data_IF_724393835787
#
_entry.id   IF_724393835787
#
_cell.length_a   1.000
_cell.length_b   1.000
_cell.length_c   1.000
_cell.angle_alpha   90.00
_cell.angle_beta   90.00
_cell.angle_gamma   90.00
#
_symmetry.space_group_name_H-M   'P 1'
#
loop_
_entity.id
_entity.type
_entity.pdbx_description
1 polymer ?
#
# COMPACT_ATOMS: atom_id res chain seq x y z
N UNK A 1 15.27 -41.81 2.68
CA UNK A 1 16.82 -41.54 3.96
C UNK A 1 16.67 -40.19 4.52
N UNK A 2 17.28 -40.08 5.41
CA UNK A 2 17.58 -38.90 5.83
C UNK A 2 18.51 -38.22 5.62
N UNK A 3 18.73 -37.01 5.31
CA UNK A 3 20.55 -36.38 4.42
C UNK A 3 21.11 -36.32 5.78
N UNK A 4 21.76 -36.84 5.93
CA UNK A 4 23.38 -36.89 7.26
C UNK A 4 23.77 -35.26 7.15
N UNK A 5 24.01 -34.51 6.43
CA UNK A 5 24.18 -33.31 6.26
C UNK A 5 23.19 -32.15 7.02
N UNK A 6 21.74 -32.70 6.68
CA UNK A 6 20.60 -31.96 7.35
C UNK A 6 20.79 -32.54 8.46
N UNK A 7 20.88 -33.18 9.06
CA UNK A 7 20.86 -33.68 10.26
C UNK A 7 21.54 -33.24 11.20
N UNK A 8 22.83 -32.99 10.78
CA UNK A 8 24.24 -32.17 11.35
C UNK A 8 23.72 -31.20 11.57
N UNK A 9 23.62 -30.04 10.63
CA UNK A 9 22.51 -28.74 10.60
C UNK A 9 21.48 -28.60 11.35
N UNK A 10 20.10 -29.34 11.55
CA UNK A 10 19.76 -28.99 12.45
C UNK A 10 19.95 -29.48 14.09
N UNK A 11 21.38 -30.16 13.94
CA UNK A 11 21.83 -30.34 15.67
C UNK A 11 22.75 -29.33 15.94
N UNK A 12 23.40 -29.07 15.04
CA UNK A 12 24.34 -27.36 14.53
C UNK A 12 23.19 -25.97 15.61
N UNK A 13 22.26 -26.45 14.61
CA UNK A 13 21.31 -25.44 15.32
C UNK A 13 20.49 -25.09 16.47
N UNK A 14 20.22 -26.48 16.85
CA UNK A 14 19.62 -26.41 18.06
C UNK A 14 20.07 -26.39 19.17
N UNK A 15 21.59 -26.96 19.26
CA UNK A 15 22.98 -27.08 20.52
C UNK A 15 24.03 -26.22 20.05
N UNK A 16 24.20 -25.51 19.09
CA UNK A 16 25.43 -25.09 18.41
C UNK A 16 26.90 -25.20 18.66
N UNK A 17 26.88 -26.82 18.87
CA UNK A 17 28.19 -27.91 18.79
C UNK A 17 27.84 -29.36 18.49
N UNK A 18 28.35 -29.84 17.24
CA UNK A 18 28.31 -31.09 16.46
C UNK A 18 29.31 -31.60 16.68
N UNK A 19 29.79 -33.13 17.37
CA UNK A 19 31.19 -33.63 17.22
C UNK A 19 31.03 -34.71 16.59
N UNK A 20 31.92 -35.23 15.75
CA UNK A 20 32.25 -35.93 14.84
C UNK A 20 33.83 -36.83 15.41
N UNK A 21 33.47 -38.30 15.55
CA UNK A 21 34.24 -39.14 16.28
C UNK A 21 35.60 -39.06 15.77
N UNK A 22 36.57 -39.08 16.04
CA UNK A 22 37.79 -38.74 15.55
C UNK A 22 38.20 -37.98 14.72
N UNK A 23 37.53 -37.31 14.43
CA UNK A 23 37.54 -35.98 13.11
C UNK A 23 37.61 -35.31 13.78
N UNK A 24 36.83 -34.64 14.51
CA UNK A 24 36.41 -33.20 15.45
C UNK A 24 35.41 -32.46 16.10
N UNK A 25 35.41 -31.14 16.11
CA UNK A 25 33.97 -30.83 16.47
C UNK A 25 33.96 -29.37 15.69
N UNK A 26 32.54 -29.19 15.08
CA UNK A 26 32.10 -28.44 14.59
C UNK A 26 31.18 -27.74 15.38
N UNK A 27 31.55 -26.14 15.50
CA UNK A 27 30.65 -25.16 16.47
C UNK A 27 30.20 -23.78 15.53
N UNK A 28 29.00 -24.09 15.84
CA UNK A 28 28.08 -22.65 15.02
C UNK A 28 28.83 -21.38 15.94
N UNK A 29 29.64 -20.37 15.69
CA UNK A 29 29.26 -19.33 15.82
C UNK A 29 28.49 -18.77 15.56
N UNK A 30 28.66 -16.92 16.35
CA UNK A 30 27.41 -15.87 15.43
C UNK A 30 28.81 -14.81 15.97
N UNK A 31 29.16 -14.52 14.12
CA UNK A 31 30.02 -13.26 14.25
C UNK A 31 29.19 -11.81 14.35
N UNK A 32 29.55 -10.89 15.01
CA UNK A 32 29.10 -9.52 15.08
C UNK A 32 29.20 -8.55 13.46
N UNK A 33 28.62 -7.64 13.50
CA UNK A 33 28.61 -6.66 12.69
C UNK A 33 29.68 -6.44 12.54
N UNK A 34 30.37 -6.18 11.27
CA UNK A 34 32.24 -5.61 11.27
C UNK A 34 32.04 -4.52 10.11
N UNK A 35 32.69 -3.65 10.51
CA UNK A 35 33.20 -2.56 9.34
C UNK A 35 34.09 -3.06 8.75
N UNK A 36 34.00 -3.31 7.00
CA UNK A 36 35.12 -3.42 6.03
C UNK A 36 35.56 -2.29 5.59
N UNK A 37 36.36 -1.76 6.24
CA UNK A 37 37.41 -0.27 5.78
C UNK A 37 37.50 -0.08 4.04
N UNK A 38 38.19 -0.93 3.60
CA UNK A 38 38.77 -1.40 2.23
C UNK A 38 37.65 -1.61 1.67
N UNK A 39 36.31 -1.45 1.57
CA UNK A 39 34.78 -1.53 0.69
C UNK A 39 34.54 -0.72 1.62
N UNK A 40 34.62 0.18 1.86
CA UNK A 40 33.57 1.11 2.93
C UNK A 40 31.80 0.72 3.02
N UNK A 41 32.29 -0.86 3.38
CA UNK A 41 31.39 -1.43 4.27
C UNK A 41 30.74 -2.09 5.32
N UNK A 42 29.60 -1.99 5.55
CA UNK A 42 29.26 -2.87 7.04
C UNK A 42 28.72 -3.99 6.88
N UNK A 43 29.02 -4.95 7.13
CA UNK A 43 28.83 -6.44 6.84
C UNK A 43 27.62 -6.64 7.95
N UNK A 44 26.83 -7.61 7.79
CA UNK A 44 25.72 -7.62 8.83
C UNK A 44 26.20 -8.96 9.77
N UNK A 45 25.91 -9.20 10.77
CA UNK A 45 25.98 -10.60 11.60
C UNK A 45 25.81 -11.41 10.86
N UNK A 46 26.51 -12.56 10.59
CA UNK A 46 26.66 -13.93 10.30
C UNK A 46 27.05 -15.02 11.12
N UNK A 47 26.54 -16.15 11.16
CA UNK A 47 26.61 -17.02 11.86
C UNK A 47 27.63 -17.89 10.96
N UNK A 48 28.45 -18.67 11.16
CA UNK A 48 29.51 -19.25 10.69
C UNK A 48 29.89 -20.29 11.54
N UNK A 49 30.21 -21.80 10.70
CA UNK A 49 30.49 -23.10 11.43
C UNK A 49 32.53 -22.78 11.57
N UNK A 50 32.67 -22.96 12.69
CA UNK A 50 34.27 -23.14 13.61
C UNK A 50 34.67 -24.70 13.06
N UNK A 51 35.53 -24.93 12.81
CA UNK A 51 35.88 -26.71 12.78
C UNK A 51 36.65 -26.50 14.00
N UNK A 52 36.98 -27.35 15.16
CA UNK A 52 38.12 -28.06 15.87
C UNK A 52 38.67 -29.33 15.66
N UNK A 53 39.63 -29.22 14.87
CA UNK A 53 40.04 -31.52 14.73
C UNK A 53 40.68 -31.31 16.28
N UNK A 54 39.85 -32.85 16.76
CA UNK A 54 39.66 -33.46 18.15
C UNK A 54 40.08 -34.80 17.65
N UNK A 55 40.88 -35.63 17.69
CA UNK A 55 41.08 -36.97 17.82
C UNK A 55 40.36 -37.57 18.72
N UNK A 56 39.47 -37.12 19.96
CA UNK A 56 38.46 -37.66 20.51
C UNK A 56 37.66 -39.32 19.94
N UNK A 57 37.43 -40.36 20.37
CA UNK A 57 36.87 -41.05 19.95
C UNK A 57 35.21 -40.57 20.56
N UNK A 58 34.43 -40.23 20.04
CA UNK A 58 32.84 -40.19 21.21
C UNK A 58 31.95 -40.79 20.35
N UNK A 59 30.97 -42.17 20.87
CA UNK A 59 30.17 -42.82 20.21
C UNK A 59 29.11 -41.65 20.30
N UNK A 60 28.69 -41.54 18.64
CA UNK A 60 27.00 -40.59 18.57
C UNK A 60 26.96 -41.12 17.19
N UNK A 61 25.69 -40.52 16.74
CA UNK A 61 24.74 -41.09 15.82
C UNK A 61 25.69 -40.54 14.49
N UNK A 62 26.84 -39.87 14.32
CA UNK A 62 27.83 -40.12 13.49
C UNK A 62 29.33 -40.44 12.72
N UNK A 63 28.87 -41.03 14.04
CA UNK A 63 30.47 -41.51 14.44
C UNK A 63 30.72 -42.74 12.88
N UNK A 64 29.99 -43.61 12.43
CA UNK A 64 30.04 -44.45 10.84
C UNK A 64 30.66 -43.21 10.17
N UNK A 65 29.78 -42.42 9.62
CA UNK A 65 30.07 -41.16 8.38
C UNK A 65 31.62 -40.66 8.93
N UNK A 66 31.85 -40.43 10.18
CA UNK A 66 32.92 -39.50 10.63
C UNK A 66 34.34 -40.74 10.10
N UNK A 67 34.31 -41.72 10.48
CA UNK A 67 35.01 -42.96 9.68
C UNK A 67 35.32 -42.82 8.93
N UNK A 68 34.58 -43.09 7.96
CA UNK A 68 34.34 -42.99 6.61
C UNK A 68 34.97 -42.16 6.11
N UNK A 69 34.71 -40.57 6.49
CA UNK A 69 35.16 -39.14 5.86
C UNK A 69 36.63 -38.87 6.19
N UNK A 70 36.67 -39.82 7.56
CA UNK A 70 38.39 -39.77 7.65
C UNK A 70 39.16 -40.39 6.89
N UNK A 71 38.53 -42.15 6.44
CA UNK A 71 39.19 -42.89 5.51
C UNK A 71 39.55 -42.36 4.00
N UNK A 72 38.52 -41.47 4.13
CA UNK A 72 38.90 -40.92 2.86
C UNK A 72 39.47 -39.26 2.58
N UNK A 73 39.43 -38.78 3.43
CA UNK A 73 40.44 -37.80 4.07
C UNK A 73 41.70 -38.20 3.90
N UNK A 74 42.32 -39.60 4.47
CA UNK A 74 43.49 -39.61 4.34
C UNK A 74 43.85 -40.48 3.29
N UNK A 75 42.93 -40.84 2.58
CA UNK A 75 43.20 -41.54 0.94
C UNK A 75 43.83 -40.37 -0.05
N UNK A 76 42.77 -39.51 0.07
CA UNK A 76 42.47 -38.26 -1.14
C UNK A 76 42.96 -37.03 -0.89
N UNK A 77 43.26 -36.61 0.17
CA UNK A 77 43.30 -35.74 1.03
C UNK A 77 42.73 -34.55 1.54
N UNK A 78 41.21 -34.94 0.79
CA UNK A 78 40.21 -33.99 0.82
C UNK A 78 38.76 -35.49 1.14
N UNK A 79 37.76 -34.61 1.30
CA UNK A 79 36.34 -35.42 1.54
C UNK A 79 35.20 -34.13 1.44
N UNK A 80 34.47 -34.65 0.46
CA UNK A 80 33.37 -32.99 0.39
C UNK A 80 31.64 -33.83 0.45
N UNK A 81 31.44 -33.22 1.79
CA UNK A 81 29.81 -33.56 1.78
C UNK A 81 28.86 -32.47 1.48
N UNK A 82 28.23 -33.47 0.89
CA UNK A 82 27.06 -32.56 -0.36
C UNK A 82 26.14 -31.96 0.65
N UNK A 83 25.69 -30.59 1.00
CA UNK A 83 24.66 -30.21 2.16
C UNK A 83 25.37 -29.47 3.37
N UNK A 84 26.93 -29.92 3.77
CA UNK A 84 27.78 -29.65 5.12
C UNK A 84 28.87 -28.85 4.39
N UNK A 85 29.59 -29.13 3.52
CA UNK A 85 30.95 -28.70 2.91
C UNK A 85 32.08 -29.73 2.94
N UNK A 86 33.49 -29.07 3.17
CA UNK A 86 34.29 -29.70 2.22
C UNK A 86 35.41 -29.66 3.81
N UNK A 87 36.19 -31.29 3.80
CA UNK A 87 37.38 -31.23 4.98
C UNK A 87 38.43 -31.14 3.86
N UNK A 88 39.38 -30.45 4.29
CA UNK A 88 40.68 -30.54 3.67
C UNK A 88 42.18 -30.92 4.21
N UNK A 89 42.83 -31.82 4.06
CA UNK A 89 44.11 -31.71 4.98
C UNK A 89 45.22 -30.79 3.94
N UNK A 90 45.76 -30.01 4.38
CA UNK A 90 46.80 -29.19 4.61
C UNK A 90 48.01 -29.33 5.17
N UNK A 91 48.72 -30.70 4.47
CA UNK A 91 50.49 -30.74 5.65
C UNK A 91 49.82 -31.33 6.80
N UNK A 92 48.82 -31.79 7.18
CA UNK A 92 48.63 -32.58 8.25
C UNK A 92 47.86 -31.90 9.28
N UNK A 93 47.09 -30.79 9.09
CA UNK A 93 45.98 -29.43 9.47
C UNK A 93 45.31 -29.78 8.59
N UNK A 94 44.33 -30.58 9.16
CA UNK A 94 42.30 -30.53 9.07
C UNK A 94 42.01 -29.43 8.90
N UNK A 95 41.29 -28.74 7.89
CA UNK A 95 40.59 -27.35 7.45
C UNK A 95 39.37 -27.86 7.15
N UNK A 96 38.28 -27.30 7.62
CA UNK A 96 36.81 -26.98 7.40
C UNK A 96 36.54 -25.95 6.26
N UNK A 97 35.79 -26.91 5.21
CA UNK A 97 35.23 -25.36 4.65
C UNK A 97 33.80 -25.55 4.32
N UNK A 98 32.74 -24.92 4.89
CA UNK A 98 31.37 -24.91 5.15
C UNK A 98 30.49 -24.17 3.45
N UNK A 99 29.53 -25.46 3.02
CA UNK A 99 29.02 -24.63 2.21
C UNK A 99 28.05 -23.57 2.17
N UNK A 100 28.09 -22.53 1.37
CA UNK A 100 27.59 -21.18 1.44
C UNK A 100 26.14 -21.06 2.25
N UNK A 101 25.37 -22.00 1.73
CA UNK A 101 23.69 -22.36 1.87
C UNK A 101 23.26 -22.72 3.11
N UNK A 102 24.34 -23.53 4.22
CA UNK A 102 24.21 -23.89 5.32
C UNK A 102 23.28 -23.14 6.13
N UNK A 103 23.86 -21.78 6.19
CA UNK A 103 23.59 -21.22 7.12
C UNK A 103 22.26 -19.71 6.83
N UNK A 104 21.52 -20.00 6.76
CA UNK A 104 20.66 -19.02 6.35
C UNK A 104 20.41 -17.62 7.39
N UNK A 105 20.93 -16.36 6.87
CA UNK A 105 21.08 -15.68 7.72
C UNK A 105 19.67 -15.46 8.35
N UNK A 106 19.31 -15.42 9.99
CA UNK A 106 18.74 -15.85 10.58
C UNK A 106 18.78 -14.34 11.22
N UNK A 107 19.13 -12.70 10.71
CA UNK A 107 19.17 -11.69 10.76
C UNK A 107 18.24 -10.75 9.80
N UNK A 108 17.07 -10.90 10.05
CA UNK A 108 16.07 -9.80 9.42
C UNK A 108 16.22 -8.25 9.42
N UNK A 109 16.31 -7.52 8.78
CA UNK A 109 17.04 -6.01 8.56
C UNK A 109 18.22 -5.66 9.20
N UNK A 110 19.10 -6.39 9.11
CA UNK A 110 20.35 -5.85 9.17
C UNK A 110 20.89 -6.49 7.54
N UNK A 111 20.56 -5.56 6.77
CA UNK A 111 21.20 -5.66 5.34
C UNK A 111 22.70 -4.90 5.31
N UNK A 112 23.36 -5.28 4.12
CA UNK A 112 24.45 -4.48 3.91
C UNK A 112 24.40 -3.14 3.83
N UNK A 113 25.41 -2.40 4.57
CA UNK A 113 25.05 -1.05 4.35
C UNK A 113 26.10 -0.51 3.65
N UNK A 114 26.26 0.02 2.43
CA UNK A 114 27.28 0.84 1.77
C UNK A 114 27.67 2.24 2.77
N UNK A 115 28.58 2.63 3.38
CA UNK A 115 29.24 3.49 3.59
C UNK A 115 29.50 5.31 2.55
N UNK A 116 28.88 5.79 1.85
CA UNK A 116 29.38 6.80 0.66
C UNK A 116 30.57 7.67 1.99
N UNK A 117 31.92 7.44 1.49
CA UNK A 117 32.79 8.46 1.95
C UNK A 117 31.95 9.95 1.96
N UNK A 118 31.79 10.08 3.22
CA UNK A 118 31.40 11.70 3.50
C UNK A 118 32.66 12.40 3.48
N UNK A 119 32.87 13.13 1.99
CA UNK A 119 33.46 13.66 1.00
C UNK A 119 33.26 15.13 1.92
N UNK A 120 34.63 15.45 2.72
CA UNK A 120 34.95 16.79 4.04
C UNK A 120 33.79 17.75 3.25
N UNK A 121 33.03 18.26 4.05
CA UNK A 121 31.54 19.60 3.82
C UNK A 121 32.23 20.40 3.04
N UNK A 122 32.34 20.07 1.94
CA UNK A 122 32.31 21.42 0.83
C UNK A 122 31.32 22.76 1.47
N UNK A 123 32.09 23.70 1.11
CA UNK A 123 31.49 24.65 1.36
C UNK A 123 29.94 24.97 0.23
N UNK A 124 29.15 25.94 0.53
CA UNK A 124 27.92 25.78 -0.23
C UNK A 124 28.24 25.74 -1.78
N UNK A 125 29.05 26.24 -2.43
CA UNK A 125 29.86 27.16 -3.53
C UNK A 125 30.07 25.76 -4.67
N UNK A 126 29.74 24.79 -4.45
CA UNK A 126 29.95 23.35 -5.27
C UNK A 126 28.35 23.23 -6.03
N UNK A 127 27.39 23.73 -5.43
CA UNK A 127 26.05 23.31 -6.01
C UNK A 127 25.75 23.42 -7.11
N UNK A 128 26.96 24.80 -7.58
CA UNK A 128 26.53 25.43 -9.08
C UNK A 128 27.66 24.68 -10.17
N UNK A 129 28.28 24.03 -9.75
CA UNK A 129 29.09 23.71 -11.45
C UNK A 129 29.03 22.12 -11.59
N UNK A 130 28.16 21.13 -11.64
CA UNK A 130 27.87 20.17 -11.77
C UNK A 130 26.70 20.17 -12.80
N UNK A 131 26.41 20.91 -13.19
CA UNK A 131 25.15 21.45 -14.83
C UNK A 131 25.75 20.73 -15.89
N UNK A 132 27.14 20.55 -15.81
CA UNK A 132 27.60 20.41 -17.51
C UNK A 132 28.40 18.85 -17.60
N UNK A 133 27.89 17.95 -16.69
CA UNK A 133 28.15 16.56 -16.99
C UNK A 133 27.32 16.35 -18.02
N UNK A 134 27.46 15.92 -19.39
CA UNK A 134 26.84 15.25 -20.16
C UNK A 134 26.19 14.29 -20.01
N UNK A 135 24.71 14.76 -19.61
CA UNK A 135 23.94 13.39 -19.95
C UNK A 135 23.97 12.47 -21.29
N UNK A 136 24.37 11.36 -21.12
CA UNK A 136 24.33 10.51 -21.65
C UNK A 136 22.85 9.91 -21.37
N UNK A 137 22.06 10.62 -21.90
CA UNK A 137 20.72 9.86 -22.54
C UNK A 137 20.74 9.09 -23.06
N UNK A 138 20.36 8.14 -22.78
CA UNK A 138 20.14 6.40 -23.23
C UNK A 138 18.74 6.82 -23.58
N UNK A 139 18.56 6.67 -24.59
CA UNK A 139 17.20 7.03 -25.39
C UNK A 139 16.45 5.85 -24.83
N UNK A 140 15.08 5.80 -24.08
CA UNK A 140 14.57 4.79 -23.41
C UNK A 140 13.34 4.78 -24.59
N UNK A 141 13.04 3.05 -24.61
CA UNK A 141 12.09 3.19 -25.74
C UNK A 141 10.73 4.00 -25.36
N UNK A 142 10.68 4.85 -23.90
CA UNK A 142 9.13 5.14 -23.88
C UNK A 142 8.87 6.63 -24.21
N UNK A 143 9.63 7.14 -25.14
CA UNK A 143 8.77 8.34 -26.00
C UNK A 143 7.65 7.56 -26.86
N UNK A 144 7.62 6.52 -27.32
CA UNK A 144 6.67 5.79 -28.02
C UNK A 144 5.75 5.95 -27.30
N UNK A 145 5.36 5.60 -26.00
CA UNK A 145 4.45 5.44 -24.98
C UNK A 145 3.51 7.01 -25.18
N UNK A 146 4.64 7.85 -24.96
CA UNK A 146 4.04 8.95 -24.73
C UNK A 146 3.30 9.85 -25.87
N UNK A 147 4.19 9.07 -27.27
CA UNK A 147 3.79 10.19 -28.44
C UNK A 147 2.18 9.51 -28.88
N UNK A 148 1.89 7.97 -28.31
CA UNK A 148 1.14 7.26 -28.57
C UNK A 148 0.10 7.99 -27.40
N UNK A 149 0.20 8.26 -26.11
CA UNK A 149 -0.69 8.83 -25.09
C UNK A 149 -1.84 10.21 -25.72
N UNK A 150 -0.30 10.98 -26.19
CA UNK A 150 -0.46 12.29 -26.68
C UNK A 150 -1.43 12.24 -28.10
N UNK A 151 -1.30 11.58 -28.89
CA UNK A 151 -2.34 11.01 -29.84
C UNK A 151 -3.68 10.82 -29.58
N UNK A 152 -3.49 9.52 -28.38
CA UNK A 152 -4.63 9.56 -28.50
C UNK A 152 -6.01 10.77 -27.39
N UNK A 153 -5.33 11.51 -27.04
CA UNK A 153 -5.61 12.55 -26.18
C UNK A 153 -6.02 13.55 -27.30
N UNK A 154 -5.27 13.93 -28.09
CA UNK A 154 -5.34 14.71 -29.50
C UNK A 154 -6.41 14.55 -30.41
N UNK A 155 -6.69 12.91 -30.77
CA UNK A 155 -7.50 12.59 -31.41
C UNK A 155 -9.34 12.51 -30.71
N UNK A 156 -9.68 12.46 -29.50
CA UNK A 156 -10.43 12.16 -28.82
C UNK A 156 -11.09 13.92 -28.73
N UNK A 157 -9.53 15.01 -28.39
CA UNK A 157 -10.32 16.20 -28.08
C UNK A 157 -10.49 17.03 -30.18
N UNK A 158 -9.56 16.84 -30.54
CA UNK A 158 -10.51 16.96 -31.81
C UNK A 158 -11.48 16.68 -32.72
N UNK A 159 -11.78 15.28 -32.25
CA UNK A 159 -13.43 14.41 -32.75
C UNK A 159 -14.33 15.22 -31.44
N UNK A 160 -13.61 15.67 -30.26
CA UNK A 160 -15.26 16.34 -29.31
C UNK A 160 -14.88 18.05 -30.36
N UNK A 161 -14.34 18.34 -30.81
CA UNK A 161 -13.99 19.73 -31.32
C UNK A 161 -15.36 19.57 -32.79
N UNK A 162 -15.02 18.56 -33.33
CA UNK A 162 -15.72 18.39 -34.76
C UNK A 162 -17.26 17.84 -34.65
N UNK A 163 -17.32 16.88 -33.59
CA UNK A 163 -18.43 16.26 -33.87
C UNK A 163 -19.25 16.69 -32.44
N UNK A 164 -19.32 17.49 -31.73
CA UNK A 164 -19.98 18.48 -30.96
C UNK A 164 -21.13 17.70 -30.25
N UNK A 165 -22.35 18.11 -31.79
CA UNK A 165 -23.83 18.15 -31.78
C UNK A 165 -23.74 16.29 -31.57
N UNK A 166 -22.80 15.39 -32.28
CA UNK A 166 -23.34 14.41 -32.36
C UNK A 166 -23.33 13.54 -30.82
N UNK A 167 -22.02 13.76 -29.78
CA UNK A 167 -21.84 13.47 -28.84
C UNK A 167 -22.28 13.99 -27.75
N UNK A 168 -22.61 14.90 -28.05
CA UNK A 168 -23.28 15.86 -26.53
C UNK A 168 -24.86 16.37 -27.11
N UNK A 169 -25.36 15.88 -28.00
CA UNK A 169 -26.72 16.78 -28.48
C UNK A 169 -26.86 17.85 -29.08
N UNK A 170 -27.99 18.69 -29.83
CA UNK A 170 -27.97 19.73 -30.12
C UNK A 170 -28.50 20.73 -28.80
N UNK A 171 -28.09 21.93 -28.54
CA UNK A 171 -27.88 22.89 -27.30
C UNK A 171 -29.10 22.88 -26.88
N UNK A 172 -29.93 22.47 -26.42
CA UNK A 172 -31.16 22.44 -25.64
C UNK A 172 -32.12 24.01 -25.73
N UNK A 173 -30.60 25.52 -25.20
CA UNK A 173 -31.33 26.54 -25.19
C UNK A 173 -30.48 27.63 -26.41
N UNK A 174 -30.79 27.93 -26.98
CA UNK A 174 -30.54 29.32 -27.80
C UNK A 174 -30.39 30.31 -26.64
N UNK A 175 -29.42 31.11 -27.06
CA UNK A 175 -29.11 32.32 -26.14
C UNK A 175 -29.87 33.41 -26.19
N UNK A 176 -31.58 33.20 -26.05
CA UNK A 176 -32.44 33.87 -25.68
C UNK A 176 -32.38 34.46 -24.28
N UNK A 177 -31.67 36.00 -23.91
CA UNK A 177 -31.78 36.22 -22.87
C UNK A 177 -32.46 35.97 -21.78
N UNK A 178 -32.84 35.83 -20.79
CA UNK A 178 -34.23 35.55 -19.74
C UNK A 178 -34.79 37.00 -20.04
N UNK A 179 -35.92 37.13 -20.36
CA UNK A 179 -37.03 38.30 -20.44
C UNK A 179 -36.77 38.97 -18.98
N UNK A 180 -35.87 40.28 -19.08
CA UNK A 180 -35.45 40.64 -17.62
C UNK A 180 -36.46 41.11 -17.34
N UNK A 181 -37.15 40.88 -16.15
CA UNK A 181 -38.03 40.70 -14.95
C UNK A 181 -37.95 41.92 -14.58
N UNK A 182 -38.97 42.36 -14.87
CA UNK A 182 -39.13 44.11 -14.52
C UNK A 182 -39.53 44.09 -12.46
N UNK A 183 -38.70 44.39 -12.01
CA UNK A 183 -38.95 44.29 -10.70
C UNK A 183 -39.72 45.89 -10.15
N UNK A 184 -40.72 45.54 -10.16
CA UNK A 184 -41.80 46.95 -10.04
C UNK A 184 -41.03 48.00 -9.09
N UNK A 185 -41.25 49.19 -9.43
CA UNK A 185 -40.64 50.09 -8.26
C UNK A 185 -41.64 50.51 -7.61
N UNK A 186 -41.31 50.84 -5.83
CA UNK A 186 -42.18 50.84 -4.67
C UNK A 186 -43.54 51.92 -5.37
N UNK A 187 -43.44 52.81 -6.49
CA UNK A 187 -44.48 54.03 -6.65
C UNK A 187 -45.54 52.73 -7.63
N UNK A 188 -45.23 51.96 -8.49
CA UNK A 188 -46.26 50.89 -9.45
C UNK A 188 -46.53 50.02 -8.42
N UNK A 189 -46.06 49.55 -7.21
CA UNK A 189 -46.61 48.91 -6.75
C UNK A 189 -48.00 49.47 -5.91
N UNK A 190 -47.93 51.09 -5.38
CA UNK A 190 -48.73 51.67 -4.94
C UNK A 190 -50.17 52.01 -5.81
N UNK A 191 -50.07 52.41 -7.04
CA UNK A 191 -50.66 52.70 -8.27
C UNK A 191 -51.69 51.03 -8.65
N UNK A 192 -50.94 50.17 -8.56
CA UNK A 192 -51.69 49.13 -8.48
C UNK A 192 -52.21 48.00 -7.51
N UNK A 193 -52.19 48.73 -6.30
CA UNK A 193 -52.62 48.23 -5.15
C UNK A 193 -54.19 49.31 -4.92
N UNK A 194 -53.98 50.56 -5.67
CA UNK A 194 -54.92 51.55 -5.76
C UNK A 194 -56.39 51.09 -7.23
N UNK A 195 -55.30 50.65 -8.31
CA UNK A 195 -56.58 50.25 -8.75
C UNK A 195 -57.44 48.73 -8.61
N UNK A 196 -56.72 47.58 -7.77
CA UNK A 196 -57.25 46.58 -7.18
C UNK A 196 -57.96 46.87 -6.20
N UNK A 197 -57.68 47.78 -5.35
CA UNK A 197 -59.22 48.71 -4.60
C UNK A 197 -60.33 49.51 -5.28
N UNK A 198 -59.95 49.75 -6.21
CA UNK A 198 -61.15 50.39 -7.14
C UNK A 198 -61.82 49.25 -7.61
N UNK A 199 -61.22 47.76 -8.34
CA UNK A 199 -61.75 46.68 -8.77
C UNK A 199 -62.74 46.00 -7.52
N UNK A 200 -61.83 45.63 -6.11
CA UNK A 200 -62.74 45.20 -5.32
C UNK A 200 -64.36 46.25 -4.76
N UNK A 201 -64.56 47.43 -5.27
CA UNK A 201 -65.26 48.27 -4.77
C UNK A 201 -66.12 48.48 -5.97
N UNK A 202 -66.21 47.63 -7.06
CA UNK A 202 -67.24 47.42 -8.17
C UNK A 202 -67.78 46.31 -8.36
N UNK A 203 -67.34 45.21 -7.06
CA UNK A 203 -68.19 44.19 -7.16
C UNK A 203 -68.77 43.52 -5.52
N UNK A 204 -69.38 44.87 -5.11
CA UNK A 204 -70.68 44.46 -3.89
C UNK A 204 -71.28 45.28 -3.69
N UNK A 205 -71.70 46.35 -4.97
CA UNK A 205 -72.91 46.99 -5.02
C UNK A 205 -74.21 46.51 -6.07
N UNK A 206 -73.98 45.12 -6.68
CA UNK A 206 -74.61 44.71 -7.53
C UNK A 206 -75.71 43.23 -7.24
N UNK A 207 -76.59 43.22 -6.77
CA UNK A 207 -77.40 42.07 -7.22
C UNK A 207 -77.79 40.93 -5.69
N UNK A 208 -78.15 41.96 -4.56
CA UNK A 208 -78.94 40.93 -3.44
C UNK A 208 -80.02 41.89 -3.27
N UNK A 209 -81.15 41.81 -4.11
CA UNK A 209 -82.47 42.55 -3.92
C UNK A 209 -83.32 41.39 -3.98
N UNK A 210 -83.94 40.78 -2.76
CA UNK A 210 -84.93 40.27 -1.90
C UNK A 210 -85.91 40.13 -3.02
N UNK A 211 -86.73 39.43 -3.83
CA UNK A 211 -87.97 39.34 -3.29
C UNK A 211 -88.82 37.87 -2.76
N UNK A 212 -89.36 38.59 -2.12
CA UNK A 212 -89.99 37.65 -1.22
C UNK A 212 -90.74 36.38 -1.86
N UNK A 213 -90.37 35.16 -1.39
CA UNK A 213 -91.46 34.08 -1.65
C UNK A 213 -91.68 33.53 -0.56
N UNK A 214 -92.27 33.15 0.44
CA UNK A 214 -92.61 33.08 1.85
C UNK A 214 -93.15 31.56 1.69
N UNK A 215 -92.90 30.74 3.04
CA UNK A 215 -93.33 29.46 3.04
C UNK A 215 -93.27 28.13 2.12
N UNK A 216 -92.87 27.09 3.11
CA UNK A 216 -93.33 26.02 2.80
C UNK A 216 -92.06 25.47 4.28
N UNK A 217 -92.11 25.24 5.64
CA UNK A 217 -92.67 23.60 6.48
C UNK A 217 -91.31 22.89 6.31
N UNK A 218 -90.32 23.25 7.43
CA UNK A 218 -90.53 21.93 8.50
C UNK A 218 -89.07 20.61 8.27
N UNK A 219 -88.14 20.67 8.95
CA UNK A 219 -87.39 19.07 9.65
C UNK A 219 -87.55 19.05 10.80
N UNK A 220 -88.13 17.97 11.78
CA UNK A 220 -87.93 18.07 12.66
C UNK A 220 -87.00 17.61 13.71
N UNK A 221 -86.86 18.53 14.71
CA UNK A 221 -85.91 18.49 16.35
C UNK A 221 -84.69 17.52 16.51
N UNK A 222 -84.00 18.30 17.11
CA UNK A 222 -82.70 18.39 17.81
C UNK A 222 -82.96 17.18 18.86
N UNK A 223 -81.92 16.43 19.15
CA UNK A 223 -81.48 16.07 21.01
C UNK A 223 -80.25 15.55 20.96
N UNK A 224 -79.18 16.02 21.74
CA UNK A 224 -78.93 16.13 22.60
C UNK A 224 -78.09 15.05 23.99
N UNK A 225 -77.01 14.43 23.91
CA UNK A 225 -76.18 15.27 24.66
C UNK A 225 -74.86 14.56 25.16
N UNK A 226 -73.92 14.92 25.31
CA UNK A 226 -72.51 14.86 26.26
C UNK A 226 -72.23 13.35 26.56
N UNK A 227 -70.51 13.66 26.66
CA UNK A 227 -69.18 12.88 26.71
C UNK A 227 -69.54 12.77 28.34
N UNK A 228 -68.96 11.47 29.01
CA UNK A 228 -68.67 11.07 30.09
C UNK A 228 -66.97 10.74 30.14
N UNK A 229 -65.71 11.58 30.57
CA UNK A 229 -65.24 10.78 30.78
C UNK A 229 -64.77 9.72 32.50
N UNK A 230 -63.98 9.04 32.18
CA UNK A 230 -63.72 8.26 33.31
C UNK A 230 -62.36 8.76 33.25
N UNK A 231 -61.41 8.71 34.74
CA UNK A 231 -60.05 9.52 34.99
C UNK A 231 -59.13 7.77 35.43
N UNK A 232 -58.37 7.85 34.89
CA UNK A 232 -57.02 6.96 35.46
C UNK A 232 -57.16 6.69 36.79
N UNK A 233 -56.79 6.01 37.75
CA UNK A 233 -55.59 5.91 38.81
C UNK A 233 -55.60 4.11 39.36
N UNK A 234 -54.39 3.92 39.34
CA UNK A 234 -53.33 3.08 40.00
C UNK A 234 -53.81 2.31 41.41
N UNK A 235 -53.77 1.44 41.51
CA UNK A 235 -53.20 0.92 42.78
C UNK A 235 -52.32 -0.64 41.97
#
# INVERSE_FOLDING_TARGET
>A
MMNIAQQIIHDLQSRKRVELSGLGTLNLITKHAEVDEANDKILPPKQEIEFIADKKAVENSYTSHAQEWIRELMSTGEVQVKGLGKWMNNAGKVIFFPEEKILSNSFYGLEEISLPKVSRIQPVQSLQNETKKASDYKANRSWIWILLALGGVGAIAYFGITQKDEIFGKKSFDNAQPKKVHVPTKEELLQKQQQEAVKLKMDSIKADSIKQDSIKKAAPHWSSKDKKWRKRKKH
#
